data_IF_506206178012
#
_entry.id   IF_506206178012
#
_cell.length_a   1.000
_cell.length_b   1.000
_cell.length_c   1.000
_cell.angle_alpha   90.00
_cell.angle_beta   90.00
_cell.angle_gamma   90.00
#
_symmetry.space_group_name_H-M   'P 1'
#
loop_
_entity.id
_entity.type
_entity.pdbx_description
1 polymer ?
#
# COMPACT_ATOMS: atom_id res chain seq x y z
N UNK A 1 14.05 -0.77 9.47
CA UNK A 1 14.59 0.57 9.37
C UNK A 1 13.65 1.44 9.57
N UNK A 2 13.79 2.82 9.36
CA UNK A 2 13.14 3.75 9.97
C UNK A 2 12.81 5.29 9.39
N UNK A 3 12.48 6.05 10.61
CA UNK A 3 12.73 7.60 9.41
C UNK A 3 13.73 8.39 9.91
N UNK A 4 14.12 9.01 9.32
CA UNK A 4 15.48 10.21 9.91
C UNK A 4 14.53 11.53 11.09
N UNK A 5 15.39 11.20 11.91
CA UNK A 5 15.43 12.00 13.05
C UNK A 5 14.88 13.47 13.32
N UNK A 6 15.47 13.89 11.95
CA UNK A 6 15.35 15.52 11.80
C UNK A 6 14.55 15.70 11.13
N UNK A 7 14.21 15.04 9.76
CA UNK A 7 13.19 14.84 9.12
C UNK A 7 11.68 14.42 8.75
N UNK A 8 11.81 13.47 9.51
CA UNK A 8 10.44 12.41 10.25
C UNK A 8 10.09 12.08 8.94
N UNK A 9 11.46 11.69 7.54
CA UNK A 9 10.88 11.38 6.36
C UNK A 9 11.65 9.96 6.30
N UNK A 10 11.02 9.17 5.31
CA UNK A 10 11.81 7.37 4.89
C UNK A 10 13.57 8.39 4.95
N UNK A 11 14.24 7.34 5.82
CA UNK A 11 16.02 7.89 5.46
C UNK A 11 16.15 6.57 4.32
N UNK A 12 16.01 6.79 3.29
CA UNK A 12 16.16 5.67 1.74
C UNK A 12 17.67 5.39 1.89
N UNK A 13 19.45 6.22 2.23
CA UNK A 13 20.37 5.78 2.73
C UNK A 13 20.08 4.52 3.61
N UNK A 14 19.95 5.17 4.65
CA UNK A 14 19.58 3.69 5.54
C UNK A 14 19.26 2.71 4.96
N UNK A 15 17.83 2.37 4.85
CA UNK A 15 17.20 1.79 3.87
C UNK A 15 18.11 0.46 2.85
N UNK A 16 19.09 1.44 2.21
CA UNK A 16 19.94 1.10 0.94
C UNK A 16 21.00 0.15 1.99
N UNK A 17 21.70 0.76 2.99
CA UNK A 17 22.84 0.34 3.76
C UNK A 17 22.19 -1.32 3.81
N UNK A 18 21.15 -0.93 4.85
CA UNK A 18 21.06 -2.35 5.56
C UNK A 18 20.13 -3.40 4.64
N UNK A 19 19.73 -3.30 3.00
CA UNK A 19 19.50 -4.46 2.55
C UNK A 19 20.76 -4.60 1.70
N UNK A 20 21.87 -4.04 1.50
CA UNK A 20 23.51 -4.24 1.24
C UNK A 20 23.93 -5.23 2.17
N UNK A 21 23.60 -4.59 3.56
CA UNK A 21 24.20 -5.02 4.39
C UNK A 21 23.86 -7.05 4.64
N UNK A 22 21.95 -6.73 4.89
CA UNK A 22 21.33 -7.98 4.88
C UNK A 22 21.15 -9.28 4.07
N UNK A 23 20.71 -8.20 2.62
CA UNK A 23 20.19 -9.01 1.15
C UNK A 23 19.34 -9.61 1.57
N UNK A 24 17.95 -8.94 1.83
CA UNK A 24 16.77 -9.79 1.74
C UNK A 24 16.01 -10.20 0.78
N UNK A 25 15.55 -11.42 1.13
CA UNK A 25 14.77 -11.55 -0.06
C UNK A 25 13.29 -10.64 -0.46
N UNK A 26 12.99 -10.31 0.69
CA UNK A 26 11.52 -9.25 0.75
C UNK A 26 11.80 -7.92 1.53
N UNK A 27 11.43 -7.01 0.45
CA UNK A 27 11.73 -5.70 1.49
C UNK A 27 9.98 -5.11 1.23
N UNK A 28 9.98 -4.83 2.44
CA UNK A 28 8.10 -4.42 2.65
C UNK A 28 8.92 -3.14 2.51
N UNK A 29 7.74 -2.30 2.19
CA UNK A 29 7.09 -0.58 2.03
C UNK A 29 5.45 -0.66 2.38
N UNK A 30 5.25 0.76 2.92
CA UNK A 30 4.14 0.81 3.60
C UNK A 30 3.74 0.57 4.73
N UNK A 31 3.06 1.78 5.24
CA UNK A 31 3.13 2.04 6.93
C UNK A 31 1.41 2.33 7.35
N UNK A 32 1.46 1.98 8.76
CA UNK A 32 0.01 2.39 9.34
C UNK A 32 0.17 4.13 9.60
N UNK A 33 0.90 4.24 9.77
CA UNK A 33 0.87 5.47 10.60
C UNK A 33 2.02 7.14 10.13
N UNK A 34 2.99 7.00 8.75
CA UNK A 34 3.26 7.30 7.74
C UNK A 34 2.90 8.50 7.41
N UNK A 35 2.85 9.35 7.54
CA UNK A 35 2.01 10.73 7.10
C UNK A 35 2.55 11.64 5.75
N UNK A 36 3.63 11.11 5.04
CA UNK A 36 4.25 11.58 4.10
C UNK A 36 3.94 10.21 2.23
N UNK A 37 4.66 11.14 1.56
CA UNK A 37 4.48 10.60 0.70
C UNK A 37 5.26 9.36 0.75
N UNK A 38 5.33 8.35 0.13
CA UNK A 38 6.24 6.74 -0.13
C UNK A 38 6.61 6.55 -1.42
N UNK A 39 8.11 7.02 -1.78
CA UNK A 39 8.76 6.89 -3.02
C UNK A 39 8.85 5.01 -3.44
N UNK A 40 7.92 4.79 -4.00
CA UNK A 40 8.00 3.53 -4.66
C UNK A 40 9.21 3.37 -5.64
N UNK A 41 9.62 4.58 -6.12
CA UNK A 41 10.46 4.08 -7.20
C UNK A 41 12.06 4.42 -6.69
N UNK A 42 12.20 4.29 -5.53
CA UNK A 42 13.24 4.73 -4.84
C UNK A 42 13.65 2.57 -3.91
N UNK A 43 12.03 2.76 -3.38
CA UNK A 43 12.28 1.46 -2.95
C UNK A 43 12.37 -0.14 -4.12
N UNK A 44 11.96 0.45 -5.60
CA UNK A 44 12.49 -0.54 -6.54
C UNK A 44 13.58 -0.79 -6.53
N UNK A 45 14.37 0.63 -7.45
CA UNK A 45 16.05 0.72 -6.92
C UNK A 45 16.67 -0.11 -6.11
N UNK A 46 16.25 0.17 -4.92
CA UNK A 46 17.28 -0.47 -3.50
C UNK A 46 17.04 -1.88 -3.95
N UNK A 47 15.61 -2.41 -3.66
CA UNK A 47 14.92 -4.19 -3.75
C UNK A 47 15.89 -4.69 -5.10
N UNK A 48 16.14 -4.06 -6.13
CA UNK A 48 16.94 -4.11 -7.54
C UNK A 48 18.40 -4.63 -7.31
N UNK A 49 19.23 -3.72 -6.58
CA UNK A 49 20.43 -3.81 -6.26
C UNK A 49 20.64 -4.83 -5.11
N UNK A 50 19.74 -5.49 -5.10
CA UNK A 50 20.15 -6.55 -4.18
C UNK A 50 19.28 -7.50 -3.91
N UNK A 51 18.41 -7.59 -5.72
CA UNK A 51 17.65 -8.65 -5.83
C UNK A 51 16.52 -9.34 -5.08
N UNK A 52 16.08 -8.84 -4.23
CA UNK A 52 14.99 -8.65 -3.37
C UNK A 52 13.46 -8.50 -4.10
N UNK A 53 12.76 -9.14 -3.87
CA UNK A 53 11.44 -9.20 -3.83
C UNK A 53 10.83 -7.68 -3.44
N UNK A 54 10.02 -6.75 -4.19
CA UNK A 54 9.21 -5.48 -3.08
C UNK A 54 7.68 -5.75 -3.11
N UNK A 55 7.34 -5.61 -1.77
CA UNK A 55 5.90 -5.70 -1.94
C UNK A 55 5.92 -4.37 -0.81
N UNK A 56 4.51 -3.53 -1.51
CA UNK A 56 3.78 -2.48 -0.88
C UNK A 56 2.60 -3.00 -0.22
N UNK A 57 2.35 -2.73 1.01
CA UNK A 57 1.10 -2.65 1.98
C UNK A 57 0.72 -1.24 1.61
N UNK A 58 -0.23 -1.16 1.03
CA UNK A 58 -0.92 0.54 1.16
C UNK A 58 -2.56 0.20 1.81
N UNK A 59 -2.71 -0.74 2.53
CA UNK A 59 -4.01 -0.67 3.53
C UNK A 59 -4.64 0.91 4.19
N UNK A 60 -3.50 1.81 4.65
CA UNK A 60 -4.24 3.17 4.40
C UNK A 60 -4.33 3.77 3.83
N UNK A 61 -3.75 3.41 2.79
CA UNK A 61 -3.59 5.01 1.82
C UNK A 61 -4.02 4.35 0.61
N UNK A 62 -4.87 3.33 0.30
CA UNK A 62 -5.24 2.29 -0.72
C UNK A 62 -6.43 3.59 -1.37
N UNK A 63 -7.03 4.10 -0.86
CA UNK A 63 -8.67 5.09 -1.66
C UNK A 63 -7.68 5.98 -1.90
N UNK A 64 -6.24 6.92 -1.45
CA UNK A 64 -5.83 8.03 -2.26
C UNK A 64 -4.71 7.32 -3.08
N UNK A 65 -4.26 6.51 -3.28
CA UNK A 65 -3.70 5.46 -4.43
C UNK A 65 -4.49 5.00 -5.55
N UNK A 66 -5.83 4.65 -4.83
CA UNK A 66 -6.88 4.75 -6.33
C UNK A 66 -7.27 6.42 -6.83
N UNK A 67 -7.47 7.00 -6.44
CA UNK A 67 -7.75 8.45 -6.37
C UNK A 67 -6.62 9.56 -7.46
N UNK A 68 -5.48 8.68 -6.67
CA UNK A 68 -4.40 9.78 -7.78
C UNK A 68 -3.91 10.78 -6.55
N UNK A 69 -4.17 10.61 -5.43
CA UNK A 69 -3.67 11.90 -3.92
C UNK A 69 -2.71 11.11 -3.44
N UNK A 70 -2.23 9.74 -4.38
CA UNK A 70 -0.76 9.14 -3.31
C UNK A 70 -0.06 8.76 -4.58
N UNK A 71 1.59 8.74 -4.84
CA UNK A 71 1.79 7.80 -6.07
C UNK A 71 1.25 6.10 -6.01
N UNK A 72 1.09 5.15 -7.20
CA UNK A 72 0.95 4.56 -7.24
C UNK A 72 1.92 3.17 -7.55
N UNK A 73 1.71 2.47 -6.59
CA UNK A 73 3.22 1.57 -6.36
C UNK A 73 2.95 0.48 -7.50
N UNK A 74 1.91 -0.01 -8.12
CA UNK A 74 2.08 -1.06 -9.02
C UNK A 74 2.84 -0.82 -9.89
N UNK A 75 3.32 -0.13 -10.91
CA UNK A 75 4.57 -0.53 -11.84
C UNK A 75 6.00 -0.49 -10.97
N UNK A 76 6.19 -0.14 -9.93
CA UNK A 76 7.42 -0.65 -9.14
C UNK A 76 7.51 -1.58 -8.40
N UNK A 77 6.33 -2.27 -7.46
CA UNK A 77 6.64 -3.35 -6.61
C UNK A 77 5.86 -4.58 -7.44
N UNK A 78 6.49 -5.74 -6.96
CA UNK A 78 6.49 -6.87 -7.40
C UNK A 78 5.10 -7.84 -6.51
N UNK A 79 4.35 -7.37 -5.37
CA UNK A 79 3.34 -7.48 -5.20
C UNK A 79 2.78 -6.54 -4.25
N UNK A 80 1.27 -6.17 -4.47
CA UNK A 80 1.10 -4.79 -3.66
C UNK A 80 -0.37 -5.41 -2.30
N UNK A 81 -0.46 -5.22 -1.13
CA UNK A 81 -1.49 -5.83 0.06
C UNK A 81 -1.92 -4.46 -0.32
N UNK A 82 -3.19 -4.91 -0.03
CA UNK A 82 -3.88 -3.46 0.90
C UNK A 82 -5.39 -4.64 1.79
N UNK A 83 -5.61 -3.99 2.59
CA UNK A 83 -7.30 -3.81 2.96
C UNK A 83 -8.28 -2.98 2.12
N UNK A 84 -9.52 -4.12 2.47
CA UNK A 84 -10.49 -3.30 1.83
C UNK A 84 -11.54 -2.16 2.16
N UNK A 85 -11.26 -1.91 4.15
CA UNK A 85 -12.07 -1.63 5.03
C UNK A 85 -11.55 0.22 5.39
N UNK A 86 -10.52 0.47 5.23
CA UNK A 86 -10.14 1.76 5.74
C UNK A 86 -10.08 2.83 4.44
N UNK A 87 -9.33 3.10 3.88
CA UNK A 87 -9.40 4.19 2.80
C UNK A 87 -10.25 4.17 1.68
N UNK A 88 -10.13 2.57 1.57
CA UNK A 88 -11.28 1.70 0.09
C UNK A 88 -12.95 1.89 0.61
N UNK A 89 -12.92 2.00 1.65
CA UNK A 89 -14.72 2.39 2.25
C UNK A 89 -14.95 1.23 1.76
N UNK A 90 -14.50 -0.30 1.87
CA UNK A 90 -15.23 -1.62 1.29
C UNK A 90 -15.62 -1.96 2.59
N UNK A 91 -15.52 -3.17 2.76
CA UNK A 91 -16.15 -4.76 3.73
C UNK A 91 -14.58 -5.22 4.30
N UNK A 92 -14.89 -5.37 5.54
CA UNK A 92 -13.60 -6.04 5.73
C UNK A 92 -13.22 -7.12 5.00
N UNK A 93 -11.50 -6.97 4.78
CA UNK A 93 -11.73 -8.66 3.92
C UNK A 93 -9.90 -7.19 3.49
N UNK A 94 -8.98 -8.14 2.73
CA UNK A 94 -7.95 -8.24 2.15
C UNK A 94 -7.76 -8.41 0.35
N UNK A 95 -6.82 -7.59 0.18
CA UNK A 95 -6.56 -7.96 -1.41
C UNK A 95 -4.91 -8.02 -1.63
N UNK A 96 -4.34 -8.60 -2.85
CA UNK A 96 -3.30 -9.38 -2.85
C UNK A 96 -3.59 -8.74 -4.43
N UNK A 97 -2.19 -8.02 -5.07
CA UNK A 97 -2.23 -7.54 -6.26
C UNK A 97 -1.28 -7.75 -7.05
N UNK A 98 -0.74 -8.16 -8.20
CA UNK A 98 0.55 -8.55 -8.89
C UNK A 98 0.38 -8.54 -10.31
N UNK A 99 1.46 -7.76 -11.14
CA UNK A 99 1.56 -7.74 -12.79
C UNK A 99 1.80 -9.03 -13.06
N UNK A 100 2.68 -9.90 -12.57
CA UNK A 100 3.37 -11.21 -12.53
C UNK A 100 2.31 -12.38 -12.90
N UNK A 101 2.06 -12.61 -13.84
CA UNK A 101 1.14 -13.85 -13.98
C UNK A 101 1.32 -15.30 -13.25
N UNK A 102 2.55 -15.37 -13.06
CA UNK A 102 3.26 -16.80 -12.43
C UNK A 102 3.51 -16.70 -11.28
N UNK A 103 3.85 -15.58 -10.57
CA UNK A 103 3.96 -14.70 -9.23
C UNK A 103 2.48 -14.99 -8.33
N UNK A 104 1.76 -14.60 -9.60
CA UNK A 104 -0.24 -14.32 -9.02
C UNK A 104 -0.42 -15.82 -8.71
N UNK A 105 -0.66 -16.89 -9.48
CA UNK A 105 -1.06 -18.51 -9.33
C UNK A 105 -0.23 -18.90 -8.15
N UNK A 106 1.40 -18.38 -7.74
CA UNK A 106 1.99 -18.82 -6.43
C UNK A 106 1.27 -18.22 -4.93
N UNK A 107 1.09 -16.78 -5.38
CA UNK A 107 -0.08 -16.32 -4.20
C UNK A 107 -1.25 -17.05 -3.88
N UNK A 108 -2.38 -16.99 -5.39
CA UNK A 108 -3.47 -18.03 -5.47
C UNK A 108 -3.27 -19.15 -4.21
N UNK A 109 -2.24 -19.99 -4.95
CA UNK A 109 -2.17 -21.51 -4.05
C UNK A 109 -1.72 -21.06 -2.80
N UNK A 110 -0.87 -19.92 -2.38
CA UNK A 110 -0.40 -20.02 -0.83
C UNK A 110 -1.98 -19.25 -0.72
N UNK A 111 -2.61 -18.75 -0.65
CA UNK A 111 -3.81 -18.10 -0.31
C UNK A 111 -5.20 -19.38 -0.16
N UNK A 112 -5.13 -19.92 -0.87
CA UNK A 112 -5.94 -21.35 -0.98
C UNK A 112 -5.39 -22.62 -2.27
N UNK A 113 -5.39 -23.22 -1.41
CA UNK A 113 -5.71 -23.92 0.06
C UNK A 113 -4.52 -23.58 1.11
N UNK A 114 -3.79 -22.78 0.72
CA UNK A 114 -2.56 -22.70 1.71
C UNK A 114 -2.75 -22.56 3.43
N UNK A 115 -3.50 -20.99 3.05
CA UNK A 115 -3.71 -20.62 4.38
C UNK A 115 -4.69 -20.42 4.68
N UNK A 116 -5.61 -20.40 3.51
CA UNK A 116 -7.44 -20.29 4.06
C UNK A 116 -8.65 -21.23 3.36
N UNK A 117 -9.28 -21.36 3.81
CA UNK A 117 -10.68 -22.37 2.76
C UNK A 117 -11.63 -21.79 2.66
N UNK A 118 -13.17 -21.98 2.76
CA UNK A 118 -13.91 -21.97 2.16
C UNK A 118 -13.87 -20.46 2.19
N UNK A 119 -14.90 -19.17 1.28
CA UNK A 119 -14.28 -18.51 1.33
C UNK A 119 -15.90 -17.14 1.61
N UNK A 120 -15.63 -16.07 2.41
CA UNK A 120 -17.12 -15.81 2.30
C UNK A 120 -17.47 -14.73 1.28
N UNK A 121 -18.15 -15.40 0.87
CA UNK A 121 -18.79 -14.66 -0.31
C UNK A 121 -19.69 -13.78 -0.46
N UNK A 122 -20.41 -13.45 0.46
CA UNK A 122 -21.12 -11.66 1.10
C UNK A 122 -19.75 -10.77 1.14
N UNK A 123 -18.88 -11.39 1.47
CA UNK A 123 -17.58 -10.42 1.91
C UNK A 123 -17.07 -9.82 -0.06
N UNK A 124 -17.52 -10.94 -0.18
CA UNK A 124 -16.42 -10.71 -2.24
C UNK A 124 -17.66 -10.23 -2.97
N UNK A 125 -18.90 -10.08 -2.70
CA UNK A 125 -19.94 -9.94 -3.29
C UNK A 125 -20.07 -7.59 -3.08
N UNK A 126 -19.51 -7.41 -1.57
CA UNK A 126 -19.41 -6.13 -1.18
C UNK A 126 -18.26 -5.99 -1.54
N UNK A 127 -17.04 -6.34 -1.82
CA UNK A 127 -15.77 -5.87 -2.37
C UNK A 127 -16.43 -5.30 -3.78
N UNK A 128 -16.71 -6.11 -4.51
CA UNK A 128 -17.35 -5.57 -5.54
C UNK A 128 -17.96 -4.58 -6.03
N UNK A 129 -19.44 -4.04 -4.74
CA UNK A 129 -20.05 -3.52 -4.82
C UNK A 129 -19.04 -2.29 -4.50
N UNK A 130 -18.37 -2.03 -3.15
CA UNK A 130 -17.46 -1.10 -2.92
C UNK A 130 -16.41 -0.56 -3.84
N UNK A 131 -15.89 -1.73 -4.80
CA UNK A 131 -14.72 -1.10 -5.84
C UNK A 131 -15.47 -0.74 -7.48
N UNK A 132 -17.00 -0.98 -7.47
CA UNK A 132 -17.80 -0.01 -8.09
C UNK A 132 -17.89 1.03 -7.95
N UNK A 133 -18.29 1.44 -6.62
CA UNK A 133 -18.39 2.87 -6.00
C UNK A 133 -16.98 4.04 -5.87
N UNK A 134 -15.47 2.88 -5.79
CA UNK A 134 -14.66 3.63 -6.08
C UNK A 134 -14.29 4.00 -7.56
N UNK A 135 -14.67 3.21 -8.75
CA UNK A 135 -14.47 4.05 -9.48
C UNK A 135 -15.06 4.89 -10.23
N UNK A 136 -16.36 5.79 -9.19
CA UNK A 136 -17.49 6.65 -9.62
C UNK A 136 -16.75 8.15 -9.81
N UNK A 137 -16.52 9.24 -9.98
CA UNK A 137 -16.21 10.38 -9.84
C UNK A 137 -16.39 11.03 -8.15
N UNK A 138 -17.20 10.95 -7.35
CA UNK A 138 -17.92 10.95 -6.06
C UNK A 138 -17.11 10.58 -5.31
N UNK A 139 -16.50 9.27 -5.17
CA UNK A 139 -15.25 8.56 -4.49
C UNK A 139 -14.22 9.33 -4.90
N UNK A 140 -13.76 10.35 -5.96
CA UNK A 140 -12.17 11.43 -6.60
C UNK A 140 -12.68 12.13 -5.23
N UNK A 141 -13.90 13.07 -5.37
CA UNK A 141 -14.06 13.93 -4.68
C UNK A 141 -14.25 13.65 -3.20
N UNK A 142 -14.37 12.52 -2.52
CA UNK A 142 -14.27 12.25 -1.19
C UNK A 142 -13.49 12.25 -0.95
N UNK A 143 -12.34 11.60 -1.66
CA UNK A 143 -10.51 11.03 -1.53
C UNK A 143 -10.21 12.55 -0.94
N UNK A 144 -10.26 13.68 -1.69
CA UNK A 144 -10.01 14.61 -2.13
C UNK A 144 -10.16 15.41 -0.35
N UNK A 145 -11.49 15.71 -0.50
CA UNK A 145 -12.18 16.03 0.82
C UNK A 145 -10.92 15.23 2.18
N UNK A 146 -11.06 13.77 1.98
CA UNK A 146 -10.71 12.95 3.21
C UNK A 146 -9.01 13.91 3.14
N UNK A 147 -8.43 14.00 2.21
CA UNK A 147 -7.06 14.48 2.09
C UNK A 147 -7.02 15.76 2.76
N UNK A 148 -7.85 16.96 2.16
CA UNK A 148 -8.09 18.57 2.71
C UNK A 148 -8.16 18.63 4.15
N UNK A 149 -8.88 17.43 4.38
CA UNK A 149 -9.28 17.70 6.07
C UNK A 149 -7.96 17.48 6.95
N UNK A 150 -7.39 15.86 6.56
CA UNK A 150 -6.17 15.62 7.07
C UNK A 150 -4.94 16.69 7.53
N UNK A 151 -4.79 17.54 6.06
CA UNK A 151 -3.66 18.42 6.13
C UNK A 151 -4.10 19.92 7.33
N UNK A 152 -5.27 20.25 7.06
CA UNK A 152 -6.16 21.21 8.11
C UNK A 152 -5.88 21.08 9.47
N UNK A 153 -6.34 19.28 10.03
CA UNK A 153 -6.05 19.07 11.28
C UNK A 153 -4.72 18.86 11.83
N UNK A 154 -3.88 18.72 10.37
CA UNK A 154 -2.03 18.71 10.71
C UNK A 154 -1.90 19.74 11.44
N UNK A 155 -2.39 20.85 10.63
CA UNK A 155 -1.91 22.33 10.49
C UNK A 155 -2.25 23.11 12.22
N UNK A 156 -3.71 22.80 12.73
CA UNK A 156 -4.21 22.85 13.96
C UNK A 156 -3.61 21.99 14.75
N UNK A 157 -3.09 21.24 15.15
CA UNK A 157 -2.25 20.65 15.89
C UNK A 157 -0.87 21.20 16.26
N UNK A 158 -0.61 21.83 14.91
CA UNK A 158 1.20 22.01 14.78
C UNK A 158 1.28 24.04 15.52
N UNK A 159 -0.14 24.33 15.29
CA UNK A 159 -0.64 25.85 15.78
C UNK A 159 -0.43 25.93 17.46
N UNK A 160 -0.63 25.11 18.51
CA UNK A 160 -1.11 24.59 19.64
C UNK A 160 0.19 24.08 20.02
#
# INVERSE_FOLDING_TARGET
>A
YGVNKETEQLDFDQIRDLALQHKPKLIICGYSAYPRTIDFAQCRAIADEVGAYLLADIAHIAGLVATGHHPNPIPHCDVVTTTTHKTLRGPRGGLILTRDAELGKKLNKAVFPGTQGGPLEHVIAAKAVAFGDALKPEFKDYSAQVFANAQAMGEAFNER
#
